data_IF_638561944495
#
_entry.id   IF_638561944495
#
_cell.length_a   1.000
_cell.length_b   1.000
_cell.length_c   1.000
_cell.angle_alpha   90.00
_cell.angle_beta   90.00
_cell.angle_gamma   90.00
#
_symmetry.space_group_name_H-M   'P 1'
#
loop_
_entity.id
_entity.type
_entity.pdbx_description
1 polymer ?
#
# COMPACT_ATOMS: atom_id res chain seq x y z
N UNK A 1 -84.19 -28.52 12.26
CA UNK A 1 -83.10 -29.20 11.61
C UNK A 1 -82.85 -28.02 10.47
N UNK A 2 -81.30 -27.16 10.70
CA UNK A 2 -80.68 -26.63 9.74
C UNK A 2 -79.27 -27.03 10.05
N UNK A 3 -78.45 -27.56 9.20
CA UNK A 3 -76.93 -27.91 9.36
C UNK A 3 -75.99 -26.49 8.92
N UNK A 4 -75.45 -26.19 9.76
CA UNK A 4 -74.36 -25.32 9.95
C UNK A 4 -72.99 -25.79 8.79
N UNK A 5 -72.72 -25.46 7.99
CA UNK A 5 -71.44 -25.98 6.94
C UNK A 5 -70.11 -24.82 7.50
N UNK A 6 -69.07 -25.20 8.40
CA UNK A 6 -68.14 -25.06 8.35
C UNK A 6 -67.16 -24.51 6.89
N UNK A 7 -67.08 -23.79 6.59
CA UNK A 7 -66.27 -23.14 6.03
C UNK A 7 -64.49 -22.90 6.75
N UNK A 8 -63.72 -23.99 6.22
CA UNK A 8 -62.48 -23.82 7.10
C UNK A 8 -61.63 -23.18 5.68
N UNK A 9 -61.35 -21.95 5.46
CA UNK A 9 -60.07 -21.09 5.03
C UNK A 9 -59.19 -21.05 5.50
N UNK A 10 -58.88 -22.26 4.12
CA UNK A 10 -56.89 -22.48 4.29
C UNK A 10 -56.28 -20.93 3.88
N UNK A 11 -55.54 -20.36 4.65
CA UNK A 11 -54.42 -19.33 5.03
C UNK A 11 -53.50 -20.04 4.36
N UNK A 12 -52.80 -20.10 2.87
CA UNK A 12 -51.83 -20.38 3.12
C UNK A 12 -50.99 -19.14 2.68
N UNK A 13 -50.31 -19.23 3.83
CA UNK A 13 -48.89 -18.35 3.97
C UNK A 13 -47.87 -18.67 3.24
N UNK A 14 -47.69 -17.81 2.12
CA UNK A 14 -46.49 -17.84 0.80
C UNK A 14 -45.20 -17.35 1.53
N UNK A 15 -44.58 -18.09 2.58
CA UNK A 15 -43.52 -17.22 2.86
C UNK A 15 -42.31 -17.24 2.13
N UNK A 16 -42.25 -16.03 1.66
CA UNK A 16 -41.08 -15.35 0.70
C UNK A 16 -39.69 -15.61 1.39
N UNK A 17 -39.16 -16.47 0.89
CA UNK A 17 -37.75 -16.68 1.51
C UNK A 17 -36.72 -15.79 0.58
N UNK A 18 -37.19 -14.66 1.08
CA UNK A 18 -35.73 -13.60 0.78
C UNK A 18 -34.04 -14.22 1.05
N UNK A 19 -33.87 -14.83 -0.22
CA UNK A 19 -32.50 -15.29 -0.05
C UNK A 19 -31.82 -13.78 0.00
N UNK A 20 -30.36 -14.10 0.53
CA UNK A 20 -30.08 -12.68 0.21
C UNK A 20 -29.50 -12.72 -1.25
N UNK A 21 -29.85 -11.95 -2.05
CA UNK A 21 -29.11 -11.69 -3.36
C UNK A 21 -27.43 -12.07 -3.07
N UNK A 22 -27.27 -13.24 -3.44
CA UNK A 22 -25.43 -13.19 -3.17
C UNK A 22 -25.23 -11.94 -4.54
N UNK A 23 -24.36 -11.08 -4.23
CA UNK A 23 -23.28 -9.85 -4.57
C UNK A 23 -22.40 -10.97 -5.63
N UNK A 24 -23.24 -12.08 -6.50
CA UNK A 24 -22.19 -12.41 -7.34
C UNK A 24 -21.52 -10.87 -8.14
N UNK A 25 -20.53 -10.56 -7.86
CA UNK A 25 -19.98 -9.47 -8.85
C UNK A 25 -19.87 -10.52 -10.08
N UNK A 26 -20.62 -9.58 -10.90
CA UNK A 26 -20.73 -9.43 -12.46
C UNK A 26 -19.44 -9.35 -13.12
N UNK A 27 -18.84 -10.70 -13.20
CA UNK A 27 -17.77 -10.98 -14.04
C UNK A 27 -17.82 -10.05 -15.21
N UNK A 28 -17.36 -9.03 -15.45
CA UNK A 28 -17.74 -8.40 -16.89
C UNK A 28 -16.88 -9.16 -17.81
N UNK A 29 -17.20 -9.31 -18.83
CA UNK A 29 -16.86 -9.85 -19.98
C UNK A 29 -15.79 -9.64 -20.60
N UNK A 30 -14.89 -9.64 -21.01
CA UNK A 30 -13.69 -8.98 -21.35
C UNK A 30 -13.74 -8.12 -22.99
N UNK A 31 -14.88 -8.72 -23.68
CA UNK A 31 -15.82 -7.85 -24.73
C UNK A 31 -16.51 -7.12 -24.14
N UNK A 32 -17.11 -6.86 -23.11
CA UNK A 32 -17.65 -5.41 -22.31
C UNK A 32 -16.12 -4.55 -22.05
N UNK A 33 -15.60 -4.78 -21.33
CA UNK A 33 -14.23 -4.14 -20.93
C UNK A 33 -14.25 -3.43 -22.09
N UNK A 34 -13.63 -3.95 -23.20
CA UNK A 34 -13.27 -3.56 -24.80
C UNK A 34 -14.13 -2.45 -25.20
N UNK A 35 -15.68 -2.77 -25.52
CA UNK A 35 -16.43 -1.68 -25.45
C UNK A 35 -16.99 -0.44 -24.55
N UNK A 36 -15.87 -0.78 -23.02
CA UNK A 36 -16.07 0.60 -22.72
C UNK A 36 -14.71 1.55 -22.92
N UNK A 37 -13.80 0.57 -24.01
CA UNK A 37 -12.67 1.21 -24.34
C UNK A 37 -11.38 1.44 -23.39
N UNK A 38 -11.33 2.06 -22.26
CA UNK A 38 -10.20 2.33 -21.46
C UNK A 38 -10.82 2.26 -19.93
N UNK A 39 -9.39 2.30 -19.59
CA UNK A 39 -9.47 2.41 -17.69
C UNK A 39 -8.96 3.58 -17.02
N UNK A 40 -9.29 4.31 -16.18
CA UNK A 40 -8.81 5.15 -15.80
C UNK A 40 -8.15 5.20 -14.37
N UNK A 41 -6.34 5.38 -14.38
CA UNK A 41 -5.85 4.42 -13.00
C UNK A 41 -4.95 5.69 -12.79
N UNK A 42 -5.37 5.90 -11.28
CA UNK A 42 -4.78 6.94 -10.35
C UNK A 42 -3.87 5.88 -9.68
N UNK A 43 -2.38 6.60 -9.32
CA UNK A 43 -1.65 5.85 -8.54
C UNK A 43 -0.46 6.64 -8.21
N UNK A 44 0.16 6.19 -6.77
CA UNK A 44 1.32 6.75 -6.35
C UNK A 44 2.50 5.95 -6.87
N UNK A 45 2.41 4.68 -7.66
CA UNK A 45 3.23 3.54 -7.80
C UNK A 45 4.72 4.99 -8.97
N UNK A 46 5.88 4.54 -8.85
CA UNK A 46 6.67 5.13 -9.58
C UNK A 46 6.18 5.26 -10.74
N UNK A 47 6.36 5.96 -11.58
CA UNK A 47 6.15 6.27 -12.74
C UNK A 47 6.44 4.65 -13.83
N UNK A 48 7.68 4.71 -14.24
CA UNK A 48 8.68 3.98 -15.20
C UNK A 48 7.49 2.56 -15.04
N UNK A 49 7.48 2.29 -13.50
CA UNK A 49 6.51 0.74 -13.32
C UNK A 49 5.00 0.93 -13.54
N UNK A 50 4.69 2.01 -13.23
CA UNK A 50 3.02 2.09 -13.67
C UNK A 50 2.94 1.84 -15.33
N UNK A 51 3.72 2.98 -16.01
CA UNK A 51 3.87 2.74 -17.08
C UNK A 51 3.94 0.97 -18.13
N UNK A 52 4.89 0.68 -16.99
CA UNK A 52 4.89 -1.08 -17.73
C UNK A 52 3.74 -1.58 -17.18
N UNK A 53 3.09 -2.20 -16.35
CA UNK A 53 2.17 -2.60 -15.77
C UNK A 53 0.91 -2.28 -17.00
N UNK A 54 0.91 -0.78 -17.36
CA UNK A 54 -0.90 -0.26 -18.25
C UNK A 54 -0.20 -0.42 -19.03
N UNK A 55 1.16 -0.55 -19.84
CA UNK A 55 1.44 -1.03 -21.32
C UNK A 55 1.32 -2.49 -21.79
N UNK A 56 1.27 -3.49 -20.33
CA UNK A 56 1.47 -4.83 -20.74
C UNK A 56 -0.44 -4.84 -20.76
N UNK A 57 -0.99 -4.53 -20.10
CA UNK A 57 -2.16 -4.81 -20.02
C UNK A 57 -3.01 -3.95 -21.40
N UNK A 58 -2.39 -2.73 -22.25
CA UNK A 58 -2.77 -2.28 -23.33
C UNK A 58 -2.69 -3.34 -24.46
N UNK A 59 -1.29 -3.68 -24.48
CA UNK A 59 -1.02 -4.99 -25.32
C UNK A 59 -1.33 -6.25 -25.29
N UNK A 60 -2.08 -6.60 -23.93
CA UNK A 60 -2.79 -8.16 -23.93
C UNK A 60 -4.41 -7.92 -24.02
N UNK A 61 -4.89 -6.83 -23.97
CA UNK A 61 -6.33 -6.84 -23.78
C UNK A 61 -6.91 -6.23 -24.65
N UNK A 62 -6.07 -4.95 -25.52
CA UNK A 62 -6.21 -4.02 -26.23
C UNK A 62 -7.02 -3.16 -25.44
N UNK A 63 -7.25 -2.77 -24.43
CA UNK A 63 -7.98 -1.49 -23.73
C UNK A 63 -7.08 -0.80 -22.89
N UNK A 64 -7.41 0.66 -23.38
CA UNK A 64 -6.18 1.64 -23.21
C UNK A 64 -6.14 2.24 -21.69
N UNK A 65 -5.06 2.33 -21.22
CA UNK A 65 -4.63 3.05 -19.68
C UNK A 65 -4.59 4.35 -19.93
N UNK A 66 -5.36 5.08 -19.07
CA UNK A 66 -5.30 6.59 -19.13
C UNK A 66 -4.55 6.62 -17.21
N UNK A 67 -3.21 6.83 -17.30
CA UNK A 67 -2.27 6.86 -15.97
C UNK A 67 -2.38 8.60 -15.81
N UNK A 68 -2.87 8.26 -14.42
CA UNK A 68 -2.45 9.89 -13.62
C UNK A 68 -1.70 9.41 -12.38
N UNK A 69 -0.39 9.61 -11.90
CA UNK A 69 0.78 9.89 -11.14
C UNK A 69 0.40 10.42 -10.52
N UNK A 70 0.72 10.82 -9.10
CA UNK A 70 0.59 11.32 -7.61
C UNK A 70 1.55 11.30 -6.74
N UNK A 71 1.28 11.94 -5.97
CA UNK A 71 1.85 11.52 -4.20
C UNK A 71 0.47 10.95 -4.09
N UNK A 72 0.64 9.68 -2.53
CA UNK A 72 -0.59 9.32 -2.22
C UNK A 72 -1.89 10.18 -1.80
N UNK A 73 -1.42 11.36 -1.14
CA UNK A 73 -2.39 11.86 0.20
C UNK A 73 -2.72 12.95 -1.38
N UNK A 74 -2.26 13.21 -2.73
CA UNK A 74 -3.00 14.01 -3.52
C UNK A 74 -4.12 13.33 -4.43
N UNK A 75 -3.38 12.06 -4.54
CA UNK A 75 -4.41 11.18 -5.69
C UNK A 75 -5.95 11.19 -4.41
N UNK A 76 -5.55 10.99 -3.13
CA UNK A 76 -6.73 10.46 -2.20
C UNK A 76 -7.55 12.59 -2.74
N UNK A 77 -7.03 13.37 -1.91
CA UNK A 77 -7.05 14.78 -2.19
C UNK A 77 -8.20 14.60 -3.69
N UNK A 78 -7.44 14.44 -4.63
CA UNK A 78 -8.48 14.53 -6.16
C UNK A 78 -9.58 13.62 -6.48
N UNK A 79 -9.54 12.45 -5.63
CA UNK A 79 -10.62 11.33 -5.57
C UNK A 79 -11.93 12.08 -5.09
N UNK A 80 -11.69 12.68 -3.24
CA UNK A 80 -12.66 13.45 -2.57
C UNK A 80 -12.96 14.52 -3.65
N UNK A 81 -12.32 15.44 -3.48
CA UNK A 81 -12.66 16.55 -4.29
C UNK A 81 -13.73 16.67 -5.89
N UNK A 82 -13.20 15.73 -6.95
CA UNK A 82 -14.17 14.69 -7.87
C UNK A 82 -15.47 14.51 -6.91
N UNK A 83 -15.62 13.91 -6.49
CA UNK A 83 -16.68 13.60 -6.28
C UNK A 83 -17.52 13.86 -5.56
N UNK A 84 -16.84 15.28 -4.41
CA UNK A 84 -17.78 15.88 -4.19
C UNK A 84 -18.25 17.34 -5.50
N UNK A 85 -17.54 17.25 -6.47
CA UNK A 85 -17.99 18.18 -7.68
C UNK A 85 -19.02 17.24 -8.26
N UNK A 86 -19.42 15.86 -8.50
CA UNK A 86 -20.22 15.29 -8.69
C UNK A 86 -19.27 14.54 -10.40
N UNK A 87 -17.86 14.77 -9.81
CA UNK A 87 -17.47 14.12 -11.30
C UNK A 87 -16.92 12.65 -11.20
N UNK A 88 -17.03 11.99 -11.55
CA UNK A 88 -16.56 10.59 -12.27
C UNK A 88 -15.24 10.74 -12.83
N UNK A 89 -14.29 11.10 -12.71
CA UNK A 89 -12.83 10.42 -14.02
C UNK A 89 -12.15 9.23 -13.45
N UNK A 90 -11.98 8.47 -12.16
CA UNK A 90 -10.97 7.70 -11.78
C UNK A 90 -11.64 6.21 -12.00
N UNK A 91 -11.71 5.14 -12.66
CA UNK A 91 -12.08 3.38 -12.24
C UNK A 91 -10.95 2.71 -11.58
N UNK A 92 -10.07 2.85 -10.97
CA UNK A 92 -9.17 2.20 -10.19
C UNK A 92 -8.05 3.21 -9.38
N UNK A 93 -8.09 2.73 -8.22
CA UNK A 93 -7.25 3.71 -7.30
C UNK A 93 -6.27 3.10 -7.09
N UNK A 94 -4.88 3.59 -6.51
CA UNK A 94 -3.63 2.72 -6.06
C UNK A 94 -2.85 3.72 -5.44
N UNK A 95 -2.41 3.63 -3.89
CA UNK A 95 -1.66 4.97 -3.04
C UNK A 95 -1.53 3.27 -2.56
N UNK A 96 0.13 4.52 -1.53
CA UNK A 96 1.01 3.63 -0.94
C UNK A 96 0.41 3.48 0.58
N UNK A 97 -0.58 3.55 1.20
CA UNK A 97 -1.12 3.83 2.24
C UNK A 97 -2.74 3.36 2.48
N UNK A 98 -2.48 2.43 3.54
CA UNK A 98 -3.96 2.15 3.49
C UNK A 98 -4.77 2.60 4.57
N UNK A 99 -4.26 3.54 5.46
CA UNK A 99 -5.14 4.67 5.82
C UNK A 99 -5.66 5.44 5.30
N UNK A 100 -5.27 5.98 4.27
CA UNK A 100 -5.73 7.16 3.00
C UNK A 100 -6.84 6.16 2.50
N UNK A 101 -7.07 5.09 2.42
CA UNK A 101 -7.64 4.16 1.48
C UNK A 101 -9.17 3.94 2.28
N UNK A 102 -8.51 3.44 3.61
CA UNK A 102 -10.04 3.22 4.70
C UNK A 102 -10.41 4.50 4.93
N UNK A 103 -10.24 5.94 4.76
CA UNK A 103 -10.67 7.22 4.54
C UNK A 103 -11.91 7.53 3.09
N UNK A 104 -11.00 6.64 2.06
CA UNK A 104 -12.42 6.85 0.91
C UNK A 104 -13.56 5.63 0.94
N UNK A 105 -13.32 4.67 1.95
CA UNK A 105 -14.60 3.80 2.14
C UNK A 105 -15.23 3.55 2.86
N UNK A 106 -15.22 5.04 4.16
CA UNK A 106 -15.72 6.10 4.93
C UNK A 106 -16.83 7.09 3.92
N UNK A 107 -16.06 7.34 3.22
CA UNK A 107 -16.42 8.26 2.49
C UNK A 107 -18.13 7.64 1.42
N UNK A 108 -17.76 6.23 1.35
CA UNK A 108 -18.82 5.62 0.07
C UNK A 108 -17.73 5.31 -0.90
N UNK A 109 -16.61 6.03 -1.33
CA UNK A 109 -16.20 6.22 -2.75
C UNK A 109 -15.56 5.31 -3.70
N UNK A 110 -15.80 3.88 -2.31
CA UNK A 110 -15.45 2.37 -3.30
C UNK A 110 -16.37 1.33 -3.57
N UNK A 111 -16.04 0.89 -3.80
CA UNK A 111 -16.96 -0.30 -4.87
C UNK A 111 -16.23 -1.60 -4.47
N UNK A 112 -16.57 -2.51 -3.67
CA UNK A 112 -16.11 -4.09 -3.12
C UNK A 112 -16.49 -4.95 -4.24
N UNK A 113 -14.93 -5.33 -4.44
CA UNK A 113 -14.91 -6.45 -5.10
C UNK A 113 -13.45 -6.98 -4.91
N UNK A 114 -13.63 -8.50 -5.04
CA UNK A 114 -12.59 -9.09 -4.53
C UNK A 114 -11.76 -10.33 -5.45
N UNK A 115 -10.82 -9.74 -5.46
CA UNK A 115 -9.98 -10.72 -6.31
C UNK A 115 -9.54 -11.92 -6.83
N UNK A 116 -9.70 -12.67 -7.86
CA UNK A 116 -9.07 -14.41 -7.69
C UNK A 116 -8.05 -14.08 -7.05
N UNK A 117 -8.41 -15.73 -6.32
CA UNK A 117 -7.59 -16.46 -5.28
C UNK A 117 -7.41 -15.34 -4.34
N UNK A 118 -8.36 -14.62 -3.55
CA UNK A 118 -7.98 -13.45 -2.47
C UNK A 118 -8.12 -14.52 -0.83
N UNK A 119 -8.61 -15.57 -1.40
CA UNK A 119 -8.58 -16.12 0.01
C UNK A 119 -7.23 -16.86 0.15
N UNK A 120 -6.44 -16.99 -1.00
CA UNK A 120 -5.07 -17.82 -0.91
C UNK A 120 -3.59 -16.78 -0.69
N UNK A 121 -4.36 -15.49 -0.37
CA UNK A 121 -3.32 -14.55 -0.20
C UNK A 121 -2.83 -14.69 1.19
N UNK A 122 -1.63 -14.39 1.44
CA UNK A 122 -1.31 -14.27 2.87
C UNK A 122 -2.28 -13.41 3.81
N UNK A 123 -2.45 -13.73 4.95
CA UNK A 123 -3.59 -12.94 5.35
C UNK A 123 -2.78 -11.24 5.74
N UNK A 124 -1.81 -11.16 5.75
CA UNK A 124 -0.81 -10.25 5.88
C UNK A 124 -1.50 -9.17 5.03
N UNK A 125 -1.75 -9.49 3.80
CA UNK A 125 -2.45 -8.71 2.54
C UNK A 125 -3.51 -8.50 2.80
N UNK A 126 -4.40 -9.42 3.48
CA UNK A 126 -5.95 -9.09 3.41
C UNK A 126 -6.36 -7.78 4.77
N UNK A 127 -6.26 -6.38 3.92
CA UNK A 127 -6.56 -4.79 4.69
C UNK A 127 -7.58 -4.75 5.16
N UNK A 128 -9.01 -5.12 4.17
CA UNK A 128 -10.09 -4.82 4.54
C UNK A 128 -10.87 -6.02 3.92
N UNK A 129 -11.80 -6.99 5.51
CA UNK A 129 -12.65 -7.73 5.14
C UNK A 129 -13.63 -7.89 4.45
N UNK A 130 -13.97 -6.81 4.25
CA UNK A 130 -15.53 -6.23 3.56
C UNK A 130 -15.09 -6.30 2.04
N UNK A 131 -14.12 -6.28 1.54
CA UNK A 131 -13.67 -6.63 -0.11
C UNK A 131 -13.57 -4.75 -0.67
N UNK A 132 -13.09 -3.67 -0.12
CA UNK A 132 -13.55 -2.68 -1.01
C UNK A 132 -12.01 -2.33 -1.61
N UNK A 133 -11.10 -2.91 -0.37
CA UNK A 133 -9.75 -3.13 -1.49
C UNK A 133 -8.69 -3.90 -0.69
N UNK A 134 -7.44 -3.72 -1.62
CA UNK A 134 -6.57 -4.94 -0.86
C UNK A 134 -4.75 -4.39 -1.59
N UNK A 135 -4.31 -5.28 -0.57
CA UNK A 135 -2.69 -4.33 -0.59
C UNK A 135 -2.39 -5.75 -2.04
N UNK A 136 -2.22 -4.99 -2.76
CA UNK A 136 -1.51 -5.65 -4.38
C UNK A 136 -0.19 -5.77 -4.13
N UNK A 137 0.56 -5.25 -3.04
CA UNK A 137 2.19 -4.63 -3.25
C UNK A 137 2.52 -4.24 -1.56
N UNK A 138 3.37 -4.89 -1.52
CA UNK A 138 4.01 -4.33 -0.17
C UNK A 138 5.63 -3.60 -0.45
N UNK A 139 6.41 -3.26 0.83
CA UNK A 139 7.54 -2.92 0.54
C UNK A 139 7.82 -2.87 2.13
N UNK A 140 9.51 -3.53 2.97
CA UNK A 140 9.82 -3.49 3.75
C UNK A 140 10.47 -1.91 4.55
N UNK A 141 9.95 -1.01 5.26
CA UNK A 141 10.47 0.35 5.63
C UNK A 141 11.29 -0.36 6.43
N UNK A 142 12.68 0.11 6.48
CA UNK A 142 13.95 0.39 7.60
C UNK A 142 15.15 0.95 7.52
N UNK A 143 16.12 0.88 8.50
CA UNK A 143 17.35 1.69 8.09
C UNK A 143 18.49 1.24 6.82
N UNK A 144 18.74 1.85 6.11
CA UNK A 144 19.93 2.32 5.27
C UNK A 144 21.37 2.77 5.70
N UNK A 145 22.14 2.05 5.08
CA UNK A 145 23.68 2.56 5.68
C UNK A 145 24.29 2.68 4.37
N UNK A 146 25.88 3.66 4.45
CA UNK A 146 26.81 3.49 3.58
C UNK A 146 27.62 2.68 3.81
N UNK A 147 28.35 1.56 3.34
CA UNK A 147 28.64 0.21 3.27
C UNK A 147 30.66 1.08 3.56
N UNK A 148 30.92 1.94 3.07
CA UNK A 148 31.67 2.68 2.98
C UNK A 148 32.23 3.91 4.24
N UNK A 149 31.26 3.84 4.81
CA UNK A 149 31.17 5.21 5.88
C UNK A 149 30.76 4.68 7.28
N UNK A 150 29.97 3.67 7.36
CA UNK A 150 30.12 2.38 8.28
C UNK A 150 30.39 1.34 8.04
N UNK A 151 31.66 1.01 9.16
CA UNK A 151 32.27 -0.14 9.26
C UNK A 151 31.38 -1.27 9.41
N UNK A 152 31.52 -2.88 9.27
CA UNK A 152 30.36 -3.90 9.68
C UNK A 152 30.53 -3.85 11.05
N UNK A 153 31.65 -3.45 12.06
CA UNK A 153 31.50 -3.42 13.36
C UNK A 153 30.27 -2.45 14.00
N UNK A 154 30.12 -1.89 13.32
CA UNK A 154 29.41 -0.47 14.06
C UNK A 154 28.07 -0.41 13.45
N UNK A 155 27.83 -1.36 12.54
CA UNK A 155 26.68 -1.39 11.52
C UNK A 155 24.84 -1.55 12.93
N UNK A 156 24.46 -0.09 12.96
CA UNK A 156 23.13 -0.66 14.10
C UNK A 156 22.94 -1.89 13.28
N UNK A 157 21.95 -2.61 14.91
CA UNK A 157 21.33 -3.90 14.82
C UNK A 157 20.04 -3.61 15.71
N UNK A 158 19.74 -2.43 15.88
CA UNK A 158 18.31 -2.21 16.05
C UNK A 158 17.50 -0.70 16.11
N UNK A 159 16.62 -0.59 15.96
CA UNK A 159 15.79 0.73 15.69
C UNK A 159 16.50 1.49 16.61
N UNK A 160 16.69 1.13 17.77
CA UNK A 160 16.63 1.76 19.24
C UNK A 160 18.39 2.45 19.30
N UNK A 161 19.23 1.66 17.98
CA UNK A 161 20.53 2.04 18.08
C UNK A 161 20.95 3.39 17.75
N UNK A 162 19.68 3.69 16.80
CA UNK A 162 19.74 4.69 15.53
C UNK A 162 19.70 5.93 16.48
N UNK A 163 19.07 6.21 18.00
CA UNK A 163 19.35 7.53 18.41
C UNK A 163 20.33 7.35 19.28
N UNK A 164 21.65 6.89 19.44
CA UNK A 164 23.03 6.65 19.83
C UNK A 164 23.66 8.22 19.71
N UNK A 165 24.27 8.49 20.23
CA UNK A 165 24.74 10.29 20.05
C UNK A 165 26.02 10.03 18.95
N UNK A 166 26.83 9.28 18.50
CA UNK A 166 27.60 8.80 17.84
C UNK A 166 27.07 8.84 16.34
N UNK A 167 25.70 9.09 16.08
CA UNK A 167 25.38 9.19 14.78
C UNK A 167 24.49 10.61 14.33
N UNK A 168 25.28 11.76 15.56
CA UNK A 168 25.26 12.93 15.47
C UNK A 168 25.45 12.98 14.00
N UNK A 169 24.61 14.27 13.58
CA UNK A 169 25.18 15.16 12.32
C UNK A 169 25.17 13.85 10.84
N UNK A 170 25.18 12.60 11.16
CA UNK A 170 25.32 11.63 10.10
C UNK A 170 24.03 11.03 9.48
N UNK A 171 22.98 10.93 10.08
CA UNK A 171 21.49 11.05 9.67
C UNK A 171 20.65 11.36 8.74
N UNK A 172 19.75 10.96 8.05
CA UNK A 172 18.36 11.81 7.17
C UNK A 172 17.40 10.57 8.11
N UNK A 173 16.28 11.21 8.08
CA UNK A 173 14.85 11.26 8.67
C UNK A 173 13.89 11.51 7.11
N UNK A 174 13.09 10.52 7.08
CA UNK A 174 12.22 10.81 6.08
C UNK A 174 10.94 11.54 6.58
N UNK A 175 10.23 12.41 5.97
CA UNK A 175 9.27 13.00 6.22
C UNK A 175 7.94 11.78 6.22
N UNK A 176 7.49 12.40 7.41
CA UNK A 176 5.99 11.40 7.59
C UNK A 176 4.76 11.38 6.89
N UNK A 177 4.77 12.40 5.92
CA UNK A 177 3.79 12.42 4.66
C UNK A 177 4.24 11.82 3.22
N UNK A 178 6.01 10.67 3.45
CA UNK A 178 6.34 10.47 2.08
C UNK A 178 5.41 8.72 2.85
N UNK A 179 5.29 7.70 2.04
CA UNK A 179 3.95 6.86 1.99
C UNK A 179 4.81 5.51 3.01
N UNK A 180 6.32 5.42 3.47
CA UNK A 180 6.19 4.63 4.63
C UNK A 180 6.78 5.15 5.66
N UNK A 181 6.76 6.52 6.05
CA UNK A 181 6.59 7.24 6.78
C UNK A 181 5.42 7.54 8.40
N UNK A 182 4.86 7.42 8.17
CA UNK A 182 3.67 7.51 8.84
C UNK A 182 3.37 6.20 9.47
N UNK A 183 3.40 5.01 8.58
CA UNK A 183 3.68 3.37 9.02
C UNK A 183 5.00 3.35 10.10
N UNK A 184 6.16 3.72 9.85
CA UNK A 184 7.02 3.55 10.48
C UNK A 184 6.89 4.24 12.03
N UNK A 185 6.77 5.66 11.49
CA UNK A 185 6.21 6.39 13.21
C UNK A 185 5.12 5.95 13.91
N UNK A 186 3.76 5.24 12.99
CA UNK A 186 2.99 4.85 14.22
C UNK A 186 3.83 3.33 14.91
N UNK A 187 4.56 2.38 13.91
CA UNK A 187 4.89 0.86 14.49
C UNK A 187 5.94 1.34 15.89
N UNK A 188 7.09 2.28 15.41
CA UNK A 188 7.93 2.75 16.19
C UNK A 188 7.73 3.14 17.77
N UNK A 189 6.55 4.55 17.76
CA UNK A 189 6.10 5.00 18.97
C UNK A 189 5.09 3.60 19.57
N UNK A 190 4.61 3.08 19.31
CA UNK A 190 4.22 1.92 19.70
C UNK A 190 5.26 1.38 20.48
N UNK A 191 6.10 1.27 20.25
CA UNK A 191 7.68 -0.10 20.49
C UNK A 191 8.10 1.18 22.36
N UNK A 192 8.26 2.47 21.20
CA UNK A 192 8.75 3.21 21.92
C UNK A 192 8.71 4.78 22.46
N UNK A 193 7.60 5.03 22.09
CA UNK A 193 6.78 5.94 22.41
C UNK A 193 7.50 7.52 21.94
N UNK A 194 7.13 8.53 21.95
CA UNK A 194 7.50 9.79 21.19
C UNK A 194 9.08 10.27 21.83
N UNK A 195 9.42 9.34 22.50
CA UNK A 195 10.83 10.11 23.25
C UNK A 195 11.73 9.22 22.15
N UNK A 196 11.80 8.50 21.19
CA UNK A 196 12.28 8.02 20.45
C UNK A 196 12.70 9.25 19.51
N UNK A 197 11.79 9.40 18.93
CA UNK A 197 12.18 10.84 18.03
C UNK A 197 12.44 11.64 18.00
N UNK A 198 12.25 12.04 19.87
CA UNK A 198 12.77 13.37 20.65
C UNK A 198 14.63 13.05 20.58
N UNK A 199 14.90 11.68 20.94
CA UNK A 199 16.07 11.41 20.68
C UNK A 199 17.16 11.45 19.74
N UNK A 200 16.04 10.74 18.58
CA UNK A 200 16.23 10.52 16.95
C UNK A 200 16.89 12.37 16.60
N UNK A 201 16.20 13.37 17.02
CA UNK A 201 15.96 14.88 16.90
C UNK A 201 17.11 15.23 17.63
N UNK A 202 17.87 14.67 19.17
CA UNK A 202 18.90 15.16 18.96
C UNK A 202 20.47 15.07 18.02
N UNK A 203 20.02 13.73 17.41
CA UNK A 203 21.31 13.34 16.20
C UNK A 203 21.09 14.56 14.94
N UNK A 204 20.28 15.79 15.00
CA UNK A 204 20.23 16.67 14.02
C UNK A 204 20.08 16.12 12.70
N UNK A 205 19.03 14.72 12.76
CA UNK A 205 19.30 14.15 11.48
C UNK A 205 18.28 15.65 10.05
N UNK A 206 18.96 15.60 9.13
CA UNK A 206 18.21 16.29 7.49
C UNK A 206 17.25 15.49 7.07
N UNK A 207 16.34 16.44 7.13
CA UNK A 207 14.88 15.82 6.30
C UNK A 207 14.26 15.67 5.27
N UNK A 208 14.38 14.39 4.82
CA UNK A 208 13.77 14.46 3.00
C UNK A 208 12.45 13.86 3.01
N UNK A 209 12.32 14.37 1.65
CA UNK A 209 10.70 14.16 1.07
C UNK A 209 10.56 12.89 1.09
N UNK A 210 11.13 12.21 0.76
CA UNK A 210 10.79 10.76 0.19
C UNK A 210 11.99 9.30 0.15
N UNK A 211 12.35 8.89 1.06
CA UNK A 211 12.95 7.34 0.99
C UNK A 211 13.64 7.63 -0.24
N UNK A 212 13.41 7.05 -1.66
CA UNK A 212 14.45 7.20 -2.95
C UNK A 212 15.57 8.34 -3.07
N UNK A 213 14.99 9.96 -2.41
CA UNK A 213 15.72 10.96 -1.74
C UNK A 213 16.93 10.54 -1.25
N UNK A 214 16.42 10.02 0.41
CA UNK A 214 17.45 9.47 0.90
C UNK A 214 18.47 8.45 0.85
N UNK A 215 17.71 7.80 0.09
CA UNK A 215 18.73 6.16 -0.63
C UNK A 215 20.41 7.06 -1.46
N UNK A 216 19.58 7.69 -2.48
CA UNK A 216 20.66 8.24 -3.08
C UNK A 216 21.79 9.24 -2.26
N UNK A 217 21.17 10.54 -1.66
CA UNK A 217 22.01 10.64 -0.48
C UNK A 217 22.79 9.86 0.67
N UNK A 218 22.39 9.05 0.70
CA UNK A 218 23.44 7.65 1.26
C UNK A 218 24.19 7.44 0.46
N UNK A 219 24.19 6.63 -0.93
CA UNK A 219 24.37 6.48 -2.12
C UNK A 219 26.15 7.21 -2.32
N UNK A 220 25.84 8.83 -2.44
CA UNK A 220 26.86 9.57 -2.76
C UNK A 220 27.32 9.74 -1.38
N UNK A 221 27.18 9.51 -0.67
CA UNK A 221 27.62 9.42 0.73
C UNK A 221 27.86 10.80 1.82
N UNK A 222 27.09 11.96 1.05
CA UNK A 222 26.39 12.98 1.85
C UNK A 222 26.17 12.79 3.45
N UNK A 223 25.44 11.08 3.65
CA UNK A 223 25.38 11.10 5.16
C UNK A 223 25.51 9.35 5.42
N UNK A 224 25.35 9.30 6.32
CA UNK A 224 25.88 7.28 6.26
C UNK A 224 24.35 6.42 6.86
N UNK A 225 23.48 7.04 7.19
CA UNK A 225 22.60 6.51 7.59
C UNK A 225 21.14 7.36 7.02
N UNK A 226 20.36 6.42 6.59
CA UNK A 226 18.51 6.93 5.92
C UNK A 226 18.42 5.74 6.82
N UNK A 227 17.19 6.80 8.38
CA UNK A 227 16.77 6.12 8.88
C UNK A 227 15.47 5.56 8.66
N UNK A 228 14.96 5.88 8.22
CA UNK A 228 13.69 4.55 7.27
C UNK A 228 13.81 5.02 5.89
N UNK A 229 14.47 4.21 5.82
CA UNK A 229 15.10 3.84 3.98
C UNK A 229 13.76 3.01 3.73
N UNK A 230 13.78 2.28 2.23
CA UNK A 230 12.75 0.58 2.07
C UNK A 230 13.51 -0.40 1.58
N UNK A 231 13.62 -1.11 1.15
CA UNK A 231 14.43 -2.53 0.66
C UNK A 231 14.46 -2.22 -0.61
N UNK A 232 13.61 -2.05 -1.28
CA UNK A 232 13.27 -2.21 -2.98
C UNK A 232 14.35 -0.83 -3.67
N UNK A 233 14.22 0.31 -3.01
CA UNK A 233 15.13 1.11 -3.67
C UNK A 233 15.92 0.89 -3.26
N UNK A 234 16.74 0.85 -2.29
CA UNK A 234 18.49 0.09 -1.56
C UNK A 234 18.33 -0.70 -2.24
N UNK A 235 17.85 -1.89 -3.03
CA UNK A 235 18.43 -2.84 -3.60
C UNK A 235 18.63 -2.40 -5.06
N UNK A 236 17.62 -1.83 -5.90
CA UNK A 236 18.18 -1.12 -6.86
C UNK A 236 19.28 -0.31 -7.15
N UNK A 237 19.44 0.57 -6.17
CA UNK A 237 20.73 1.21 -6.00
C UNK A 237 21.76 0.44 -6.29
N UNK A 238 21.79 -0.44 -4.91
CA UNK A 238 22.90 -1.83 -4.69
C UNK A 238 23.17 -2.10 -5.91
N UNK A 239 22.33 -2.50 -6.70
CA UNK A 239 22.68 -3.23 -7.96
C UNK A 239 23.11 -2.46 -8.77
N UNK A 240 22.98 -1.03 -8.72
CA UNK A 240 23.91 -0.55 -10.06
C UNK A 240 25.40 -0.06 -9.19
N UNK A 241 25.90 -0.80 -8.25
CA UNK A 241 27.28 -1.01 -7.65
C UNK A 241 27.26 0.09 -6.49
N UNK A 242 26.59 0.83 -6.01
CA UNK A 242 26.44 1.82 -5.26
C UNK A 242 26.52 1.47 -3.66
N UNK A 243 27.43 1.89 -2.92
CA UNK A 243 28.24 1.41 -1.84
C UNK A 243 26.86 1.74 -0.50
N UNK A 244 25.68 0.84 -1.03
CA UNK A 244 24.12 1.14 0.38
C UNK A 244 23.75 -0.44 0.23
N UNK A 245 23.61 -0.24 1.77
CA UNK A 245 22.78 -1.98 2.25
C UNK A 245 21.44 -1.24 3.45
N UNK A 246 21.16 -2.53 3.54
CA UNK A 246 19.92 -2.60 4.36
C UNK A 246 20.33 -3.14 5.83
N UNK A 247 19.56 -2.54 7.09
CA UNK A 247 19.53 -3.13 8.23
C UNK A 247 18.66 -3.41 8.56
N UNK A 248 18.39 -4.93 9.15
CA UNK A 248 17.09 -5.37 9.70
C UNK A 248 16.94 -5.28 10.73
N UNK A 249 16.73 -4.68 11.44
CA UNK A 249 16.64 -4.46 13.08
C UNK A 249 15.55 -5.69 13.81
N UNK A 250 16.49 -6.11 14.90
CA UNK A 250 16.30 -7.11 15.89
C UNK A 250 14.60 -6.85 16.23
N UNK A 251 14.23 -5.71 16.38
CA UNK A 251 12.73 -5.25 16.75
C UNK A 251 11.88 -5.48 15.73
N UNK A 252 12.42 -5.73 14.65
CA UNK A 252 11.77 -6.03 13.05
C UNK A 252 11.75 -4.75 11.80
N UNK A 253 11.45 -5.09 11.06
CA UNK A 253 11.43 -4.25 9.99
C UNK A 253 9.77 -3.63 9.41
N UNK A 254 9.74 -2.30 9.40
CA UNK A 254 8.24 -2.04 9.34
C UNK A 254 7.38 -2.86 7.68
N UNK A 255 6.45 -3.20 8.03
CA UNK A 255 5.83 -3.65 6.62
C UNK A 255 4.93 -2.77 6.20
N UNK A 256 5.33 -1.71 4.94
CA UNK A 256 4.12 -0.80 4.63
C UNK A 256 3.50 -1.75 3.49
N UNK A 257 1.92 -1.73 3.23
CA UNK A 257 1.25 -2.08 2.66
C UNK A 257 0.51 -1.06 1.52
N UNK A 258 0.29 -1.36 -0.19
CA UNK A 258 0.22 -0.87 -0.53
C UNK A 258 -1.21 -1.00 -1.66
N UNK A 259 -2.38 -0.32 -0.73
CA UNK A 259 -3.99 -1.14 -1.33
C UNK A 259 -3.61 -0.34 -2.80
N UNK A 260 -5.09 -1.46 -3.54
CA UNK A 260 -5.61 -0.84 -4.62
C UNK A 260 -7.04 -1.28 -4.46
N UNK A 261 -7.88 -0.52 -5.13
CA UNK A 261 -9.35 -0.73 -5.63
C UNK A 261 -9.86 0.23 -6.45
N UNK A 262 -11.18 -0.46 -6.45
CA UNK A 262 -12.25 0.20 -7.62
C UNK A 262 -13.06 1.49 -7.22
N UNK A 263 -13.26 2.48 -8.24
CA UNK A 263 -14.60 3.70 -7.39
C UNK A 263 -15.73 2.74 -7.60
N UNK A 264 -16.37 3.37 -6.51
CA UNK A 264 -18.12 3.32 -6.55
C UNK A 264 -18.82 3.89 -7.86
N UNK A 265 -18.29 4.66 -8.83
CA UNK A 265 -18.65 5.44 -9.73
C UNK A 265 -18.05 5.55 -10.76
N UNK A 266 -16.98 4.81 -10.79
CA UNK A 266 -16.33 3.72 -12.20
C UNK A 266 -17.16 4.24 -13.32
N UNK A 267 -16.42 5.28 -13.82
CA UNK A 267 -16.83 5.78 -15.47
C UNK A 267 -16.87 4.16 -16.76
N UNK A 268 -15.63 3.53 -16.29
CA UNK A 268 -15.57 1.84 -17.10
C UNK A 268 -16.01 0.56 -16.27
N UNK A 269 -17.23 0.18 -15.55
CA UNK A 269 -17.12 -0.44 -14.16
C UNK A 269 -16.41 -2.05 -14.61
N UNK A 270 -16.60 -2.16 -15.57
CA UNK A 270 -16.08 -3.68 -16.21
C UNK A 270 -14.74 -3.68 -16.45
N UNK A 271 -13.93 -2.59 -17.47
CA UNK A 271 -12.44 -2.48 -17.08
C UNK A 271 -12.14 -2.09 -16.06
N UNK A 272 -12.59 -1.75 -15.09
CA UNK A 272 -12.04 -1.40 -13.55
C UNK A 272 -12.06 -2.87 -13.51
N UNK A 273 -12.92 -3.58 -13.31
CA UNK A 273 -13.02 -5.07 -12.56
C UNK A 273 -11.43 -5.75 -13.32
N UNK A 274 -11.68 -5.77 -14.68
CA UNK A 274 -10.59 -6.29 -15.27
C UNK A 274 -9.49 -5.60 -15.36
N UNK A 275 -8.88 -4.58 -15.14
CA UNK A 275 -7.37 -3.55 -14.46
C UNK A 275 -7.69 -4.35 -13.08
N UNK A 276 -8.19 -4.20 -12.29
CA UNK A 276 -7.77 -4.81 -11.04
C UNK A 276 -7.62 -6.28 -10.74
N UNK A 277 -8.15 -7.48 -11.24
CA UNK A 277 -7.93 -8.82 -11.87
C UNK A 277 -6.41 -9.06 -12.77
N UNK A 278 -6.17 -8.05 -13.47
CA UNK A 278 -4.91 -8.06 -13.79
C UNK A 278 -4.12 -7.57 -12.83
N UNK A 279 -4.09 -7.15 -12.07
CA UNK A 279 -2.94 -6.36 -11.20
C UNK A 279 -2.50 -7.67 -10.35
N UNK A 280 -3.15 -8.20 -9.85
CA UNK A 280 -3.29 -9.68 -8.92
C UNK A 280 -3.05 -10.72 -9.56
N UNK A 281 -2.96 -10.70 -11.05
CA UNK A 281 -2.35 -11.74 -12.11
C UNK A 281 -0.62 -12.26 -11.44
N UNK A 282 -0.60 -13.64 -11.66
CA UNK A 282 0.73 -13.82 -11.40
C UNK A 282 2.06 -13.37 -12.16
N UNK A 283 1.50 -12.87 -13.89
CA UNK A 283 2.55 -12.62 -14.66
C UNK A 283 2.94 -11.18 -13.89
N UNK A 284 1.75 -10.47 -13.38
CA UNK A 284 2.14 -8.50 -13.34
C UNK A 284 2.89 -8.68 -11.64
N UNK A 285 1.89 -9.89 -10.97
CA UNK A 285 2.76 -10.23 -9.90
C UNK A 285 4.17 -10.14 -9.25
N UNK A 286 4.61 -11.33 -10.32
CA UNK A 286 6.02 -11.55 -11.29
C UNK A 286 6.94 -10.83 -11.11
N UNK A 287 5.86 -10.21 -12.32
CA UNK A 287 6.83 -8.69 -12.95
C UNK A 287 7.28 -7.57 -11.60
N UNK A 288 6.44 -7.24 -10.84
CA UNK A 288 6.59 -6.54 -9.90
C UNK A 288 7.79 -6.77 -8.85
N UNK A 289 7.88 -8.27 -8.64
CA UNK A 289 9.24 -8.71 -7.92
C UNK A 289 10.60 -8.49 -8.53
N UNK A 290 10.22 -8.95 -10.08
CA UNK A 290 11.56 -9.23 -10.99
C UNK A 290 12.46 -7.97 -11.11
N UNK A 291 11.68 -6.98 -11.42
CA UNK A 291 11.91 -5.27 -11.59
C UNK A 291 11.92 -4.35 -10.71
N UNK A 292 11.20 -4.89 -9.28
CA UNK A 292 11.41 -4.03 -8.31
C UNK A 292 11.67 -4.46 -6.69
N UNK A 293 11.62 -5.67 -6.45
CA UNK A 293 12.04 -6.20 -5.28
C UNK A 293 10.98 -5.93 -4.30
N UNK A 294 9.52 -5.80 -4.97
CA UNK A 294 8.51 -5.22 -3.97
C UNK A 294 7.77 -6.92 -3.63
N UNK A 295 7.22 -6.56 -2.55
CA UNK A 295 6.34 -8.17 -2.25
C UNK A 295 5.20 -7.90 -2.59
N UNK A 296 4.76 -9.52 -3.20
CA UNK A 296 3.12 -9.57 -3.78
C UNK A 296 2.40 -10.68 -2.49
N UNK A 297 1.02 -9.95 -2.72
CA UNK A 297 0.29 -11.47 -2.07
C UNK A 297 -0.22 -12.59 -3.04
N UNK A 298 0.41 -13.07 -4.22
CA UNK A 298 -0.02 -13.95 -5.21
C UNK A 298 0.99 -15.50 -4.59
N UNK A 299 0.36 -16.44 -4.15
CA UNK A 299 0.58 -17.28 -3.68
C UNK A 299 1.77 -18.45 -4.77
N UNK A 300 1.85 -18.16 -5.98
CA UNK A 300 2.50 -18.82 -7.13
C UNK A 300 3.85 -17.58 -7.28
N UNK A 301 4.05 -16.78 -6.37
CA UNK A 301 5.28 -15.33 -6.74
C UNK A 301 6.35 -15.95 -6.33
N UNK A 302 7.25 -16.12 -7.16
CA UNK A 302 8.62 -16.30 -6.91
C UNK A 302 9.73 -15.47 -6.45
N UNK A 303 10.44 -15.26 -5.07
CA UNK A 303 11.31 -14.43 -4.82
C UNK A 303 12.90 -14.79 -5.15
N UNK A 304 13.73 -13.91 -5.99
CA UNK A 304 15.10 -14.14 -5.93
C UNK A 304 15.76 -14.80 -4.62
N UNK A 305 16.79 -15.45 -4.66
CA UNK A 305 17.75 -16.05 -3.71
C UNK A 305 18.02 -15.21 -2.92
N UNK A 306 18.49 -13.74 -3.57
CA UNK A 306 18.74 -12.83 -2.67
C UNK A 306 18.23 -11.97 -1.88
N UNK A 307 16.51 -12.06 -1.91
CA UNK A 307 15.64 -11.45 -1.43
C UNK A 307 15.17 -12.98 -0.23
N UNK A 308 14.99 -12.10 1.18
CA UNK A 308 14.48 -13.01 2.02
C UNK A 308 12.96 -13.23 1.80
N UNK A 309 12.18 -14.13 1.92
CA UNK A 309 10.99 -14.59 1.73
C UNK A 309 10.60 -13.42 3.03
N UNK A 310 9.21 -12.82 2.94
CA UNK A 310 8.88 -12.09 3.81
C UNK A 310 8.46 -12.96 5.00
N UNK A 311 7.61 -14.54 4.89
CA UNK A 311 7.68 -15.36 6.00
C UNK A 311 8.92 -15.41 7.08
N UNK A 312 10.40 -15.23 6.63
CA UNK A 312 11.44 -15.22 7.00
C UNK A 312 12.08 -14.02 7.30
N UNK A 313 10.97 -13.19 7.75
CA UNK A 313 11.63 -11.75 7.99
C UNK A 313 10.70 -11.58 9.35
N UNK A 314 10.90 -10.86 10.30
CA UNK A 314 10.89 -10.21 11.78
C UNK A 314 9.92 -8.61 10.72
N UNK A 315 8.87 -8.98 10.82
CA UNK A 315 7.52 -7.61 10.38
C UNK A 315 7.20 -6.81 11.66
N UNK A 316 7.12 -5.55 11.33
CA UNK A 316 6.24 -4.95 12.66
C UNK A 316 5.14 -4.29 11.54
N UNK A 317 3.74 -4.76 11.79
CA UNK A 317 2.85 -4.22 11.11
C UNK A 317 1.97 -3.49 11.85
N UNK A 318 1.61 -1.91 11.24
CA UNK A 318 0.41 -1.63 11.82
C UNK A 318 -0.83 -1.88 11.75
N UNK A 319 -2.09 -1.98 12.16
CA UNK A 319 -3.57 -2.57 11.59
C UNK A 319 -3.68 -0.76 10.75
N UNK A 320 -4.86 -0.80 9.51
CA UNK A 320 -5.30 0.17 9.23
C UNK A 320 -6.07 1.03 10.10
N UNK A 321 -7.04 0.69 11.27
CA UNK A 321 -8.08 1.44 12.07
C UNK A 321 -6.61 2.28 13.13
N UNK A 322 -5.65 1.74 13.45
CA UNK A 322 -4.31 2.34 14.35
C UNK A 322 -4.38 3.69 13.33
N UNK A 323 -3.88 3.05 12.27
CA UNK A 323 -3.26 4.32 11.01
C UNK A 323 -3.94 5.16 10.88
N UNK A 324 -5.42 4.92 10.81
CA UNK A 324 -6.29 6.49 10.71
C UNK A 324 -6.64 6.55 11.66
N UNK A 325 -6.62 6.38 12.92
CA UNK A 325 -6.88 7.07 14.47
C UNK A 325 -5.49 8.11 14.22
N UNK A 326 -4.59 7.99 14.09
CA UNK A 326 -3.21 8.13 14.38
C UNK A 326 -2.61 9.40 13.33
N UNK A 327 -3.32 9.22 12.53
CA UNK A 327 -2.90 10.18 11.30
C UNK A 327 -2.80 11.59 12.08
N UNK A 328 -3.31 11.74 12.58
CA UNK A 328 -3.57 13.43 12.95
C UNK A 328 -2.12 13.69 14.02
N UNK A 329 -2.24 13.06 14.75
CA UNK A 329 -1.30 12.60 16.05
C UNK A 329 0.04 12.72 15.51
N UNK A 330 0.22 11.23 14.73
CA UNK A 330 1.80 11.76 13.92
C UNK A 330 1.78 13.25 13.24
N UNK A 331 1.29 13.69 12.26
CA UNK A 331 1.16 14.82 11.53
C UNK A 331 1.81 15.73 12.33
N UNK A 332 1.02 16.26 13.57
CA UNK A 332 1.31 17.22 14.91
C UNK A 332 2.52 16.67 14.93
N UNK A 333 2.50 16.05 15.90
CA UNK A 333 3.64 15.61 16.69
C UNK A 333 5.15 15.31 15.84
N UNK A 334 4.97 15.16 13.88
CA UNK A 334 6.21 15.56 13.59
C UNK A 334 6.48 16.79 13.56
N UNK A 335 5.80 17.73 13.25
CA UNK A 335 5.68 18.74 13.33
C UNK A 335 6.58 19.32 14.83
N UNK A 336 5.80 19.28 15.47
CA UNK A 336 6.43 19.93 16.63
C UNK A 336 7.68 19.11 16.96
N UNK A 337 8.48 18.26 17.02
CA UNK A 337 9.50 17.64 17.30
C UNK A 337 10.70 18.15 16.04
N UNK A 338 10.09 17.80 14.93
CA UNK A 338 11.23 18.02 13.90
C UNK A 338 11.28 19.62 13.44
N UNK A 339 10.38 20.80 13.84
CA UNK A 339 10.24 21.81 13.64
C UNK A 339 9.86 22.23 12.16
N UNK A 340 9.03 21.36 11.88
CA UNK A 340 8.27 21.71 9.74
C UNK A 340 7.07 22.20 9.61
#
# INVERSE_FOLDING_TARGET
MVRSRNLRVFLLLITILLTPASIRAQEGSLEQARKEGKVVWYTAMALEMAEQVANIFEKTYGIKVELTRSASERVVARVIQEAQAGINNVDVIEISEAGDFALLKQKGLLRAHRPKNYERFPSTFLLDKDGYFHAWRATIAQPVYNTRLVPASSVPKSWKDLVDPAWKDKQLKVHYVSGAGTNVMAALTKIYGWDYYRSLRKNNPVIVQAASQGVSVVAAGERAILVEGNYYNTMRVKAKGNPVNVIFPSEGAVLVLSPTGTALKAPHPTAAVFFLEYMFSEKIQQLLIDNTRLYVPHPNAKYPSDMPPLSQLKTLAVPVDELVKRQSEIKRMFTEIFGL
#
